data_IF_884880056254
#
_entry.id   IF_884880056254
#
_cell.length_a   1.000
_cell.length_b   1.000
_cell.length_c   1.000
_cell.angle_alpha   90.00
_cell.angle_beta   90.00
_cell.angle_gamma   90.00
#
_symmetry.space_group_name_H-M   'P 1'
#
loop_
_entity.id
_entity.type
_entity.pdbx_description
1 polymer ?
#
# COMPACT_ATOMS: atom_id res chain seq x y z
N UNK A 1 3.73 0.09 -12.41
CA UNK A 1 3.05 1.84 -10.48
C UNK A 1 2.32 2.46 -11.51
N UNK A 2 2.12 2.88 -12.17
CA UNK A 2 0.54 4.03 -12.76
C UNK A 2 -0.78 3.43 -12.78
N UNK A 3 -0.24 2.24 -12.88
CA UNK A 3 -1.86 1.34 -13.09
C UNK A 3 -2.33 0.76 -11.95
N UNK A 4 -1.42 0.65 -10.92
CA UNK A 4 -1.76 0.11 -9.49
C UNK A 4 -2.28 1.34 -8.98
N UNK A 5 -1.66 2.52 -8.84
CA UNK A 5 -2.49 4.00 -8.44
C UNK A 5 -3.75 4.02 -8.83
N UNK A 6 -4.25 3.92 -10.05
CA UNK A 6 -5.39 4.38 -10.94
C UNK A 6 -6.66 3.47 -10.64
N UNK A 7 -5.74 2.08 -10.59
CA UNK A 7 -7.09 0.95 -9.46
C UNK A 7 -6.90 0.92 -8.12
N UNK A 8 -6.22 1.67 -7.46
CA UNK A 8 -6.98 2.01 -5.83
C UNK A 8 -7.44 3.62 -5.83
N UNK A 9 -6.84 4.44 -6.78
CA UNK A 9 -7.86 5.36 -7.46
C UNK A 9 -9.28 5.17 -7.54
N UNK A 10 -9.68 4.05 -8.34
CA UNK A 10 -11.09 3.74 -8.69
C UNK A 10 -11.55 3.07 -7.57
N UNK A 11 -10.84 2.04 -6.48
CA UNK A 11 -11.26 1.68 -5.37
C UNK A 11 -11.65 2.88 -4.45
N UNK A 12 -11.18 3.78 -4.28
CA UNK A 12 -11.53 4.65 -3.29
C UNK A 12 -12.54 5.48 -3.83
N UNK A 13 -12.97 6.04 -5.18
CA UNK A 13 -13.89 6.38 -6.17
C UNK A 13 -15.22 5.46 -5.77
N UNK A 14 -15.27 4.19 -5.96
CA UNK A 14 -16.41 3.58 -5.30
C UNK A 14 -16.74 3.34 -3.93
N UNK A 15 -15.68 3.32 -3.25
CA UNK A 15 -16.03 3.11 -1.42
C UNK A 15 -15.71 4.07 -1.01
N UNK A 16 -15.35 5.60 -1.37
CA UNK A 16 -15.28 6.52 -0.45
C UNK A 16 -13.83 6.65 0.22
N UNK A 17 -13.19 7.16 0.55
CA UNK A 17 -12.02 7.90 1.64
C UNK A 17 -11.20 6.28 2.74
N UNK A 18 -10.36 5.89 2.96
CA UNK A 18 -10.14 5.00 3.75
C UNK A 18 -10.13 5.77 5.27
N UNK A 19 -10.27 4.53 5.83
CA UNK A 19 -10.50 5.43 7.50
C UNK A 19 -9.13 4.87 8.45
N UNK A 20 -8.76 3.66 7.65
CA UNK A 20 -7.28 3.12 8.70
C UNK A 20 -6.50 3.13 7.63
N UNK A 21 -5.06 3.21 8.59
CA UNK A 21 -3.93 3.50 7.93
C UNK A 21 -2.64 2.31 8.78
N UNK A 22 -2.86 0.93 8.10
CA UNK A 22 -1.68 0.34 9.32
C UNK A 22 -0.17 0.04 8.14
N UNK A 23 0.94 -0.06 9.20
CA UNK A 23 1.93 -0.59 8.73
C UNK A 23 2.75 -1.60 9.26
N UNK A 24 2.92 -2.82 8.58
CA UNK A 24 3.40 -3.76 9.47
C UNK A 24 4.83 -4.15 9.30
N UNK A 25 6.19 -3.82 9.91
CA UNK A 25 7.03 -3.99 9.42
C UNK A 25 7.80 -5.23 9.83
N UNK A 26 8.68 -6.16 9.29
CA UNK A 26 9.25 -7.13 10.10
C UNK A 26 9.86 -6.92 11.09
N UNK A 27 9.39 -8.01 12.04
CA UNK A 27 10.47 -7.79 13.08
C UNK A 27 11.59 -9.33 13.16
N UNK A 28 12.98 -8.88 12.99
CA UNK A 28 14.09 -9.82 12.78
C UNK A 28 14.23 -10.81 14.37
N UNK A 29 13.41 -10.11 15.01
CA UNK A 29 13.64 -10.99 16.42
C UNK A 29 12.66 -11.90 16.58
N UNK A 30 11.76 -12.27 15.32
CA UNK A 30 10.51 -13.01 15.44
C UNK A 30 11.03 -14.50 15.99
N UNK A 31 10.37 -15.09 17.18
CA UNK A 31 10.97 -16.61 17.29
C UNK A 31 11.20 -17.43 16.41
N UNK A 32 10.20 -17.49 14.91
CA UNK A 32 10.31 -18.33 14.02
C UNK A 32 11.39 -17.74 12.71
N UNK A 33 12.01 -17.03 12.87
CA UNK A 33 12.69 -16.70 12.07
C UNK A 33 14.24 -16.94 13.16
N UNK A 34 14.43 -16.43 14.51
CA UNK A 34 15.56 -16.85 14.94
C UNK A 34 15.74 -18.28 15.75
N UNK A 35 14.55 -18.96 15.69
CA UNK A 35 14.99 -20.43 16.05
C UNK A 35 15.46 -21.22 13.93
N UNK A 36 15.73 -20.46 13.71
CA UNK A 36 16.35 -20.87 11.94
C UNK A 36 17.27 -20.25 11.71
N UNK A 37 17.73 -19.81 12.36
CA UNK A 37 19.42 -19.35 12.20
C UNK A 37 20.41 -20.14 12.52
N UNK A 38 21.23 -20.18 11.86
CA UNK A 38 22.73 -20.94 12.67
C UNK A 38 23.38 -20.49 13.38
N UNK A 39 24.61 -20.99 14.41
CA UNK A 39 25.57 -20.32 15.08
C UNK A 39 26.45 -18.78 14.19
N UNK A 40 25.87 -17.80 14.51
CA UNK A 40 27.12 -17.00 14.00
C UNK A 40 25.89 -15.68 12.75
N UNK A 41 24.50 -16.62 12.54
CA UNK A 41 23.99 -16.03 11.79
C UNK A 41 22.91 -14.61 12.08
N UNK A 42 22.61 -14.02 11.66
CA UNK A 42 21.77 -12.99 11.74
C UNK A 42 20.15 -12.80 10.84
N UNK A 43 19.18 -12.47 10.82
CA UNK A 43 18.17 -12.69 9.99
C UNK A 43 18.52 -11.88 8.69
N UNK A 44 19.57 -11.24 8.51
CA UNK A 44 19.47 -10.69 7.51
C UNK A 44 20.61 -11.63 6.46
N UNK A 45 21.02 -12.97 6.95
CA UNK A 45 21.90 -13.78 6.25
C UNK A 45 20.95 -14.96 5.34
N UNK A 46 19.47 -14.89 6.09
CA UNK A 46 18.46 -15.61 5.94
C UNK A 46 17.51 -15.48 5.15
N UNK A 47 17.21 -14.19 4.21
CA UNK A 47 16.56 -13.41 3.41
C UNK A 47 15.12 -14.71 3.41
N UNK A 48 15.36 -15.44 2.68
CA UNK A 48 14.20 -16.75 2.64
C UNK A 48 13.60 -17.10 3.78
N UNK A 49 14.04 -16.99 4.87
CA UNK A 49 13.01 -17.03 6.14
C UNK A 49 12.42 -16.07 6.88
N UNK A 50 13.31 -15.05 6.66
CA UNK A 50 12.43 -13.55 6.87
C UNK A 50 11.49 -13.69 5.49
N UNK A 51 11.35 -13.41 4.59
CA UNK A 51 10.19 -13.07 3.68
C UNK A 51 8.89 -14.14 3.88
N UNK A 52 9.62 -15.58 3.96
CA UNK A 52 8.29 -16.47 4.43
C UNK A 52 7.84 -16.32 5.50
N UNK A 53 8.57 -16.28 6.87
CA UNK A 53 7.90 -15.85 7.86
C UNK A 53 6.63 -14.36 8.00
N UNK A 54 7.74 -13.24 7.30
CA UNK A 54 7.21 -12.25 6.35
C UNK A 54 5.62 -12.33 6.27
N UNK A 55 5.22 -13.14 5.24
CA UNK A 55 4.32 -13.20 4.71
C UNK A 55 3.56 -13.92 5.28
N UNK A 56 3.73 -15.17 6.11
CA UNK A 56 2.98 -16.07 7.39
C UNK A 56 2.11 -14.38 8.22
N UNK A 57 3.22 -14.02 8.49
CA UNK A 57 2.39 -12.71 9.43
C UNK A 57 1.39 -11.63 8.64
N UNK A 58 1.55 -11.46 7.56
CA UNK A 58 0.69 -10.80 6.69
C UNK A 58 -0.54 -11.71 6.58
N UNK A 59 -0.65 -12.79 6.35
CA UNK A 59 -1.85 -13.69 5.96
C UNK A 59 -2.80 -13.69 7.26
N UNK A 60 -1.80 -13.78 8.43
CA UNK A 60 -2.45 -13.69 10.24
C UNK A 60 -3.24 -12.48 9.93
N UNK A 61 -2.98 -11.56 9.45
CA UNK A 61 -2.92 -9.79 9.70
C UNK A 61 -3.94 -9.69 8.49
N UNK A 62 -4.43 -10.18 7.45
CA UNK A 62 -5.21 -9.97 6.91
C UNK A 62 -6.68 -10.98 7.50
N UNK A 63 -6.18 -12.37 7.80
CA UNK A 63 -7.74 -13.39 8.79
C UNK A 63 -8.18 -12.14 9.89
N UNK A 64 -7.18 -11.43 10.86
CA UNK A 64 -7.80 -11.05 11.72
C UNK A 64 -8.23 -9.58 11.20
N UNK A 65 -7.77 -8.82 10.33
CA UNK A 65 -8.96 -7.75 9.87
C UNK A 65 -9.79 -8.57 8.78
N UNK A 66 -10.16 -9.04 8.00
CA UNK A 66 -11.22 -9.22 6.75
C UNK A 66 -11.56 -10.48 7.48
N UNK A 67 -11.93 -11.44 7.86
CA UNK A 67 -12.12 -13.06 8.65
C UNK A 67 -13.01 -12.25 9.78
N UNK A 68 -11.85 -12.23 10.87
CA UNK A 68 -12.27 -11.79 12.15
C UNK A 68 -13.17 -10.67 12.66
N UNK A 69 -12.46 -9.55 11.44
CA UNK A 69 -13.19 -8.37 11.65
C UNK A 69 -13.14 -7.69 12.91
N UNK A 70 -11.91 -7.51 13.18
CA UNK A 70 -11.40 -7.02 14.62
C UNK A 70 -11.54 -5.42 14.84
N UNK A 71 -11.81 -4.79 13.78
CA UNK A 71 -12.08 -3.25 13.29
C UNK A 71 -13.23 -3.19 12.66
N UNK A 72 -14.04 -4.22 12.69
CA UNK A 72 -15.57 -4.46 12.08
C UNK A 72 -15.56 -4.75 10.35
N UNK A 73 -16.62 -4.64 10.00
CA UNK A 73 -16.60 -5.25 7.99
C UNK A 73 -15.71 -3.86 7.59
N UNK A 74 -14.98 -4.57 6.97
CA UNK A 74 -14.11 -3.93 5.61
C UNK A 74 -15.13 -3.69 4.57
N UNK A 75 -14.51 -2.83 3.77
CA UNK A 75 -15.97 -2.66 2.27
C UNK A 75 -14.92 -3.12 1.22
N UNK A 76 -13.79 -2.06 1.23
CA UNK A 76 -12.52 -1.97 0.55
C UNK A 76 -10.77 -1.90 1.01
N UNK A 77 -10.16 -2.96 0.74
CA UNK A 77 -8.50 -2.37 1.29
C UNK A 77 -7.89 -2.39 0.10
N UNK A 78 -6.56 -1.79 0.02
CA UNK A 78 -5.23 -1.33 -0.47
C UNK A 78 -4.21 -2.00 0.37
N UNK A 79 -3.10 -2.96 -0.47
CA UNK A 79 -1.85 -3.29 0.86
C UNK A 79 -0.69 -2.94 -0.65
N UNK A 80 0.22 -2.22 -0.07
CA UNK A 80 1.68 -2.49 -0.53
C UNK A 80 2.77 -2.95 -0.01
N UNK A 81 3.82 -3.87 -0.76
CA UNK A 81 5.01 -4.09 -0.07
C UNK A 81 5.97 -2.79 -0.30
N UNK A 82 6.69 -2.61 0.33
CA UNK A 82 8.00 -2.02 0.52
C UNK A 82 9.16 -2.80 0.96
N UNK A 83 10.12 -2.72 0.38
CA UNK A 83 11.39 -2.79 1.17
C UNK A 83 12.73 -1.20 1.33
N UNK A 84 12.79 -1.25 2.87
CA UNK A 84 13.39 -0.16 2.89
C UNK A 84 14.92 -0.31 2.93
N UNK A 85 15.69 0.75 2.65
CA UNK A 85 17.50 0.15 1.97
C UNK A 85 18.23 -0.81 3.03
N UNK A 86 17.33 -0.60 4.01
CA UNK A 86 18.12 -1.89 5.54
C UNK A 86 17.50 -3.16 5.06
N UNK A 87 16.62 -3.85 3.86
CA UNK A 87 15.97 -5.35 3.59
C UNK A 87 15.02 -5.62 4.17
N UNK A 88 14.56 -5.00 4.97
CA UNK A 88 13.32 -5.57 5.95
C UNK A 88 12.06 -5.54 5.18
N UNK A 89 10.90 -6.86 5.32
CA UNK A 89 9.73 -6.42 4.45
C UNK A 89 8.99 -5.60 5.15
N UNK A 90 8.67 -4.47 4.54
CA UNK A 90 7.30 -3.70 5.07
C UNK A 90 5.54 -3.63 4.21
N UNK A 91 4.88 -3.96 5.00
CA UNK A 91 3.49 -4.00 4.10
C UNK A 91 2.86 -2.29 4.62
N UNK A 92 2.28 -1.68 3.58
CA UNK A 92 1.17 -0.34 3.74
C UNK A 92 0.19 -0.76 3.41
N UNK A 93 -1.01 -0.44 4.88
CA UNK A 93 -2.26 -0.94 4.33
C UNK A 93 -3.07 0.43 4.43
N UNK A 94 -4.05 0.59 3.71
CA UNK A 94 -5.30 1.25 3.75
C UNK A 94 -6.17 0.56 3.53
N UNK A 95 -7.14 1.11 4.68
CA UNK A 95 -8.66 0.34 4.67
C UNK A 95 -9.60 1.28 4.58
N UNK A 96 -11.11 0.70 4.11
CA UNK A 96 -12.14 1.64 3.92
C UNK A 96 -12.82 0.92 4.77
N UNK A 97 -13.78 1.24 5.80
CA UNK A 97 -14.38 0.44 6.45
C UNK A 97 -16.32 0.63 5.95
N UNK A 98 -17.05 -0.41 6.77
CA UNK A 98 -18.16 -0.60 6.47
C UNK A 98 -18.89 0.80 7.23
N UNK A 99 -19.56 1.17 7.02
CA UNK A 99 -20.07 2.80 7.82
C UNK A 99 -20.35 2.31 9.17
N UNK A 100 -20.87 1.66 9.91
CA UNK A 100 -20.76 0.83 10.92
C UNK A 100 -19.67 0.55 11.44
N UNK A 101 -18.87 0.34 11.35
CA UNK A 101 -17.24 0.18 11.43
C UNK A 101 -15.80 1.54 11.75
N UNK A 102 -16.67 2.66 11.40
CA UNK A 102 -16.09 3.91 10.76
C UNK A 102 -15.60 4.60 12.48
N UNK A 103 -14.18 5.11 12.33
CA UNK A 103 -14.14 5.83 13.89
C UNK A 103 -14.48 7.07 14.04
N UNK A 104 -15.51 7.24 14.59
CA UNK A 104 -16.14 9.07 14.08
C UNK A 104 -16.07 9.62 15.47
N UNK A 105 -16.47 9.16 17.15
CA UNK A 105 -15.62 9.44 18.18
C UNK A 105 -14.28 9.33 18.58
N UNK A 106 -13.91 10.37 19.05
CA UNK A 106 -12.88 9.88 20.28
C UNK A 106 -12.95 8.63 20.76
N UNK A 107 -14.22 7.97 21.39
CA UNK A 107 -13.96 7.16 21.88
C UNK A 107 -13.79 5.80 20.88
N UNK A 108 -14.22 5.83 19.71
CA UNK A 108 -13.71 4.64 18.32
C UNK A 108 -12.39 4.59 18.23
N UNK A 109 -11.76 6.19 18.32
CA UNK A 109 -10.60 6.01 17.65
C UNK A 109 -9.60 5.92 18.64
N UNK A 110 -9.95 6.06 20.08
CA UNK A 110 -9.28 5.89 20.88
C UNK A 110 -9.09 4.24 21.45
N UNK A 111 -10.52 3.31 21.10
CA UNK A 111 -10.63 2.03 20.92
C UNK A 111 -9.89 1.23 20.40
N UNK A 112 -9.17 2.17 18.81
CA UNK A 112 -8.57 1.29 17.74
C UNK A 112 -6.96 1.84 18.33
N UNK A 113 -6.51 3.10 18.74
CA UNK A 113 -5.30 3.40 18.41
C UNK A 113 -4.68 4.18 20.03
N UNK A 114 -3.40 3.34 20.38
CA UNK A 114 -2.95 4.12 21.50
C UNK A 114 -1.55 4.87 21.14
N UNK A 115 -1.14 5.49 21.99
CA UNK A 115 0.08 6.23 21.75
C UNK A 115 0.76 6.44 23.15
N UNK A 116 0.39 5.72 23.85
CA UNK A 116 1.20 5.43 25.69
C UNK A 116 2.29 4.76 25.34
N UNK A 117 3.24 4.87 26.28
CA UNK A 117 3.87 3.58 27.23
C UNK A 117 2.80 2.79 28.19
N UNK A 118 2.97 1.48 27.97
CA UNK A 118 1.91 0.71 29.18
C UNK A 118 2.49 1.11 30.35
N UNK A 119 1.47 0.88 31.25
CA UNK A 119 2.55 0.33 32.72
C UNK A 119 3.56 -1.07 32.88
N UNK A 120 4.57 -1.21 33.44
CA UNK A 120 5.38 -2.04 33.13
C UNK A 120 4.89 -3.21 34.33
N UNK A 121 4.38 -2.73 35.27
CA UNK A 121 3.28 -3.88 36.13
C UNK A 121 2.35 -4.49 36.24
N UNK A 122 1.54 -4.25 35.36
CA UNK A 122 0.29 -4.48 34.95
C UNK A 122 0.05 -5.04 33.51
N UNK A 123 1.31 -4.44 32.67
CA UNK A 123 1.28 -5.42 31.29
C UNK A 123 2.31 -5.52 30.85
N UNK A 124 3.26 -5.94 31.43
CA UNK A 124 4.92 -6.15 31.32
C UNK A 124 5.32 -7.04 29.98
N UNK A 125 4.43 -7.13 29.34
CA UNK A 125 4.31 -8.21 27.67
C UNK A 125 4.30 -6.96 27.03
N UNK A 126 2.97 -5.95 27.00
CA UNK A 126 2.58 -4.82 26.56
C UNK A 126 3.83 -3.89 26.30
N UNK A 127 4.09 -3.52 27.36
CA UNK A 127 5.55 -2.52 27.96
C UNK A 127 6.22 -2.83 27.07
N UNK A 128 7.05 -4.28 27.16
CA UNK A 128 7.71 -4.88 26.29
C UNK A 128 8.00 -4.48 24.45
N UNK A 129 6.55 -4.65 24.24
CA UNK A 129 6.87 -4.47 23.04
C UNK A 129 6.89 -3.43 22.82
N UNK A 130 5.76 -2.26 23.08
CA UNK A 130 5.79 -1.08 22.93
C UNK A 130 7.04 -0.28 22.63
N UNK A 131 8.09 -0.63 24.03
CA UNK A 131 9.62 -0.12 24.58
C UNK A 131 10.18 -0.18 23.48
N UNK A 132 10.25 -1.33 22.57
CA UNK A 132 11.28 -2.30 21.99
C UNK A 132 11.01 -1.93 20.32
N UNK A 133 9.34 -1.78 20.04
CA UNK A 133 8.77 -1.49 18.81
C UNK A 133 8.16 -0.51 17.93
N UNK A 134 7.21 -0.12 19.40
CA UNK A 134 6.85 1.30 19.28
C UNK A 134 7.07 2.61 19.15
N UNK A 135 8.41 2.52 19.79
CA UNK A 135 8.84 3.79 19.94
C UNK A 135 9.68 4.55 18.72
N UNK A 136 9.41 5.94 18.81
CA UNK A 136 10.41 6.70 17.89
C UNK A 136 11.57 6.69 18.46
N UNK A 137 12.52 6.02 17.85
CA UNK A 137 14.23 6.16 18.52
C UNK A 137 14.40 7.96 18.55
N UNK A 138 15.35 8.46 19.26
CA UNK A 138 16.27 9.10 19.40
C UNK A 138 16.33 10.27 18.25
N UNK A 139 15.81 11.77 18.00
CA UNK A 139 16.15 12.47 16.81
C UNK A 139 16.19 13.75 17.50
N UNK A 140 16.40 15.14 16.55
CA UNK A 140 16.20 16.41 16.98
C UNK A 140 17.40 16.34 17.59
N UNK A 141 17.40 17.38 18.80
CA UNK A 141 18.83 17.94 19.74
C UNK A 141 19.03 16.32 20.32
N UNK A 142 18.43 15.57 20.55
CA UNK A 142 19.12 14.33 21.27
C UNK A 142 20.04 13.62 20.05
N UNK A 143 19.69 13.59 18.53
CA UNK A 143 20.28 12.90 18.01
C UNK A 143 20.19 13.75 16.38
N UNK A 144 20.92 14.67 15.78
CA UNK A 144 20.21 15.29 14.86
C UNK A 144 21.13 14.43 13.25
N UNK A 145 21.77 13.53 13.72
CA UNK A 145 21.76 12.36 12.50
C UNK A 145 21.16 11.34 12.43
N UNK A 146 19.81 11.67 12.91
CA UNK A 146 18.70 10.23 12.97
C UNK A 146 17.98 10.56 11.25
N UNK A 147 17.99 9.37 10.46
CA UNK A 147 17.20 9.55 9.22
C UNK A 147 16.04 9.75 9.07
N UNK A 148 15.20 10.37 10.56
CA UNK A 148 14.10 11.30 10.18
C UNK A 148 14.42 12.42 10.33
N UNK A 149 15.83 13.09 10.28
CA UNK A 149 16.00 14.56 10.09
C UNK A 149 16.13 15.11 8.93
N UNK A 150 15.25 16.11 8.47
CA UNK A 150 15.26 16.99 7.46
C UNK A 150 15.39 18.03 7.61
N UNK A 151 16.12 19.35 7.39
CA UNK A 151 16.56 20.61 7.42
C UNK A 151 16.18 21.02 8.79
N UNK A 152 17.10 20.32 9.56
CA UNK A 152 17.35 20.23 11.29
C UNK A 152 16.08 19.91 12.01
N UNK A 153 15.02 19.42 11.87
CA UNK A 153 13.45 18.99 12.10
C UNK A 153 13.24 17.32 12.12
N UNK A 154 12.21 16.97 12.63
CA UNK A 154 12.30 15.73 12.14
C UNK A 154 11.09 15.75 11.66
N UNK A 155 11.06 14.77 10.03
CA UNK A 155 10.21 14.86 8.99
C UNK A 155 8.49 14.40 9.78
N UNK A 156 9.36 13.40 10.81
CA UNK A 156 7.53 12.71 11.39
C UNK A 156 6.85 13.57 12.61
N UNK A 157 7.53 15.12 12.91
CA UNK A 157 7.47 15.84 14.39
C UNK A 157 7.34 14.86 15.29
N UNK A 158 8.43 14.49 15.52
CA UNK A 158 8.75 14.06 17.39
C UNK A 158 9.58 14.75 17.73
N UNK A 159 9.50 15.29 18.66
CA UNK A 159 8.65 14.43 19.70
C UNK A 159 6.87 15.22 19.34
N UNK A 160 6.28 14.51 19.61
CA UNK A 160 4.71 14.71 19.54
C UNK A 160 4.41 16.19 20.70
N UNK A 161 3.62 16.63 20.97
CA UNK A 161 3.10 17.57 22.16
C UNK A 161 2.28 16.29 23.06
N UNK A 162 1.77 16.16 23.93
CA UNK A 162 1.49 15.94 25.43
C UNK A 162 -0.11 16.12 25.37
N UNK A 163 -1.11 15.48 25.53
CA UNK A 163 -2.59 15.27 25.14
C UNK A 163 -3.01 14.82 26.15
N UNK A 164 -4.67 15.38 26.94
CA UNK A 164 -4.85 14.47 27.64
C UNK A 164 -6.12 13.35 26.80
N UNK A 165 -6.26 14.02 25.72
CA UNK A 165 -7.53 13.88 24.51
C UNK A 165 -7.26 13.47 23.55
N UNK A 166 -7.75 12.92 22.34
CA UNK A 166 -7.51 12.79 21.15
C UNK A 166 -8.19 13.64 20.46
N UNK A 167 -7.30 14.66 19.79
CA UNK A 167 -8.00 15.92 18.97
C UNK A 167 -8.09 15.36 17.25
N UNK A 168 -9.92 15.67 16.81
CA UNK A 168 -10.12 14.97 15.77
C UNK A 168 -10.42 16.73 14.90
N UNK A 169 -9.97 17.45 15.40
CA UNK A 169 -10.00 18.88 14.59
C UNK A 169 -9.35 19.28 13.56
N UNK A 170 -7.93 18.63 13.64
CA UNK A 170 -6.92 18.80 12.96
C UNK A 170 -7.12 18.42 11.10
N UNK A 171 -6.99 19.41 10.44
CA UNK A 171 -7.19 18.84 9.06
C UNK A 171 -5.78 17.86 8.59
N UNK A 172 -6.62 16.63 8.63
CA UNK A 172 -5.69 15.57 8.40
C UNK A 172 -5.73 14.55 8.80
N UNK A 173 -4.88 14.59 10.62
CA UNK A 173 -4.66 12.92 10.63
C UNK A 173 -5.00 13.63 12.50
N UNK A 174 -5.79 12.71 13.02
CA UNK A 174 -6.54 13.06 14.95
C UNK A 174 -4.52 12.81 15.24
N UNK A 175 -4.61 13.91 16.28
CA UNK A 175 -3.36 14.39 17.68
C UNK A 175 -4.25 13.37 18.67
N UNK A 176 -3.35 11.94 18.63
CA UNK A 176 -3.71 11.08 19.59
C UNK A 176 -3.49 11.62 20.90
N UNK A 177 -4.20 10.92 22.13
CA UNK A 177 -3.84 11.03 23.74
C UNK A 177 -2.90 10.14 23.82
N UNK A 178 -1.97 11.36 24.34
CA UNK A 178 -0.43 10.94 25.42
C UNK A 178 -0.37 11.93 26.61
N UNK A 179 -0.59 11.18 27.68
CA UNK A 179 -1.04 11.95 28.59
C UNK A 179 0.54 12.20 29.50
N UNK A 180 0.68 13.25 29.67
CA UNK A 180 1.96 13.38 30.42
C UNK A 180 2.05 12.97 32.33
N UNK A 181 1.97 11.24 32.02
CA UNK A 181 1.67 10.47 33.22
C UNK A 181 2.87 10.17 33.95
N UNK A 182 4.22 10.79 33.55
CA UNK A 182 5.57 10.43 33.88
C UNK A 182 5.94 9.01 33.49
N UNK A 183 5.68 8.32 32.89
CA UNK A 183 5.81 6.77 31.91
C UNK A 183 7.04 7.42 30.79
N UNK A 184 7.83 6.87 31.81
CA UNK A 184 9.31 6.48 30.84
C UNK A 184 9.83 5.16 30.39
N UNK A 185 10.54 5.24 29.33
CA UNK A 185 11.51 3.89 28.65
C UNK A 185 12.53 4.52 28.47
N UNK A 186 13.87 3.86 27.91
CA UNK A 186 15.13 4.18 27.54
C UNK A 186 15.28 3.63 26.13
N UNK A 187 15.60 4.21 25.08
CA UNK A 187 16.19 4.14 23.72
C UNK A 187 17.00 4.89 23.63
N UNK A 188 18.07 3.71 22.73
CA UNK A 188 19.37 4.61 22.33
C UNK A 188 20.20 5.51 23.26
N UNK A 189 20.00 4.85 24.68
CA UNK A 189 20.91 5.57 25.66
C UNK A 189 20.04 6.85 26.27
N UNK A 190 19.00 6.85 25.55
CA UNK A 190 17.64 8.51 26.12
C UNK A 190 16.62 8.11 26.74
N UNK A 191 16.32 8.96 27.28
CA UNK A 191 14.96 8.44 28.82
C UNK A 191 14.05 9.43 27.34
N UNK A 192 12.97 8.50 26.92
CA UNK A 192 11.88 9.17 26.05
C UNK A 192 10.57 8.81 26.99
N UNK A 193 9.54 9.53 26.57
CA UNK A 193 7.81 9.94 27.22
C UNK A 193 7.09 9.02 26.69
N UNK A 194 5.70 9.15 26.65
CA UNK A 194 5.06 9.26 25.37
C UNK A 194 4.77 10.01 24.50
N UNK A 195 5.08 11.39 24.00
CA UNK A 195 5.56 11.92 22.96
C UNK A 195 6.63 11.44 21.96
N UNK A 196 7.11 10.31 22.10
CA UNK A 196 8.08 9.37 21.22
C UNK A 196 7.07 8.31 20.97
N UNK A 197 5.91 7.76 21.59
CA UNK A 197 5.48 6.35 21.50
C UNK A 197 4.99 6.93 19.85
N UNK A 198 5.04 5.60 18.80
CA UNK A 198 4.35 5.33 17.63
C UNK A 198 2.88 4.91 17.88
N UNK A 199 1.67 5.42 17.11
CA UNK A 199 0.85 4.90 17.51
C UNK A 199 0.63 3.64 17.01
N UNK A 200 -0.09 2.46 18.15
CA UNK A 200 -0.34 1.71 18.01
C UNK A 200 -1.66 0.76 18.14
N UNK A 201 -2.06 -0.88 17.89
CA UNK A 201 -3.12 -1.14 18.50
C UNK A 201 -2.87 -2.19 19.72
N UNK A 202 -3.35 -2.39 20.76
CA UNK A 202 -2.74 -2.92 21.44
C UNK A 202 -3.13 -5.11 21.39
N UNK A 203 -4.29 -4.69 20.87
CA UNK A 203 -4.66 -6.35 20.24
C UNK A 203 -3.31 -7.30 18.79
N UNK A 204 -3.37 -5.80 18.06
CA UNK A 204 -2.32 -6.37 17.07
C UNK A 204 -0.41 -6.16 17.90
N UNK A 205 -0.62 -5.24 18.32
CA UNK A 205 0.86 -5.88 19.55
C UNK A 205 0.98 -6.75 19.77
N UNK A 206 0.40 -7.16 20.89
CA UNK A 206 0.38 -8.34 21.27
C UNK A 206 0.47 -9.75 20.39
N UNK A 207 -0.09 -9.52 19.91
CA UNK A 207 -0.37 -10.64 18.72
C UNK A 207 0.68 -10.66 17.88
N UNK A 208 1.77 -9.91 17.14
CA UNK A 208 2.35 -9.72 16.40
C UNK A 208 3.84 -9.17 16.60
N UNK A 209 3.84 -9.01 18.19
CA UNK A 209 5.29 -8.57 18.95
C UNK A 209 6.24 -7.88 17.87
N UNK A 210 6.23 -7.07 17.04
CA UNK A 210 7.08 -6.07 16.08
C UNK A 210 6.06 -4.96 15.94
N UNK A 211 6.70 -4.07 14.67
CA UNK A 211 6.68 -2.68 14.71
C UNK A 211 5.22 -2.91 13.75
N UNK A 212 4.04 -2.74 14.64
CA UNK A 212 3.03 -2.52 13.80
C UNK A 212 1.85 -0.82 13.96
N UNK A 213 2.81 0.24 13.45
CA UNK A 213 1.73 1.06 13.12
C UNK A 213 0.07 1.29 12.96
N UNK A 214 -0.51 1.68 13.57
CA UNK A 214 -1.96 1.89 13.56
C UNK A 214 -2.18 3.52 13.02
N UNK A 215 -2.88 4.10 12.31
CA UNK A 215 -3.39 5.86 12.16
C UNK A 215 -4.64 5.42 11.77
N UNK A 216 -5.60 6.34 12.17
CA UNK A 216 -6.61 7.07 11.55
C UNK A 216 -6.48 7.96 10.41
N UNK A 217 -6.80 7.11 9.17
CA UNK A 217 -7.06 8.00 8.20
C UNK A 217 -8.34 8.68 7.77
N UNK A 218 -8.39 10.38 7.86
CA UNK A 218 -9.71 10.84 7.70
C UNK A 218 -9.93 11.73 6.68
N UNK A 219 -8.93 11.56 5.96
CA UNK A 219 -8.74 12.96 4.44
C UNK A 219 -8.24 11.96 3.27
N UNK A 220 -8.55 12.48 1.96
CA UNK A 220 -7.94 11.69 0.20
C UNK A 220 -6.51 12.07 0.72
N UNK A 221 -6.01 12.59 1.21
CA UNK A 221 -4.63 12.84 1.85
C UNK A 221 -3.80 11.64 1.99
N UNK A 222 -4.46 10.89 2.93
CA UNK A 222 -3.77 9.78 3.02
C UNK A 222 -3.22 8.49 1.92
N UNK A 223 -4.47 8.71 0.82
CA UNK A 223 -4.05 8.16 -0.09
C UNK A 223 -2.99 8.76 -0.57
N UNK A 224 -2.68 10.23 -0.99
CA UNK A 224 -1.86 10.37 -1.18
C UNK A 224 -0.33 10.54 -0.97
N UNK A 225 -0.49 10.15 0.59
CA UNK A 225 0.73 9.42 1.25
C UNK A 225 1.36 8.07 0.89
N UNK A 226 -0.26 7.23 0.40
CA UNK A 226 0.37 5.53 0.10
C UNK A 226 0.95 5.72 -1.32
N UNK A 227 0.32 6.60 -2.07
CA UNK A 227 1.21 6.89 -3.21
C UNK A 227 2.42 7.25 -3.43
N UNK A 228 3.27 7.80 -2.23
CA UNK A 228 4.43 7.62 -1.95
C UNK A 228 5.42 6.36 -2.04
N UNK A 229 4.74 5.24 -1.57
CA UNK A 229 4.92 3.57 -1.54
C UNK A 229 4.71 3.20 -2.97
N UNK A 230 3.69 3.53 -3.62
CA UNK A 230 3.30 3.34 -4.75
C UNK A 230 4.00 3.63 -6.11
N UNK A 231 4.38 4.73 -5.84
CA UNK A 231 5.43 5.81 -6.60
C UNK A 231 6.68 5.94 -6.54
N UNK A 232 7.29 5.69 -5.15
CA UNK A 232 8.59 5.58 -4.70
C UNK A 232 9.65 5.60 -6.25
N UNK A 233 9.15 4.30 -6.37
CA UNK A 233 10.01 3.55 -7.68
C UNK A 233 10.73 2.67 -6.53
N UNK A 234 11.32 1.54 -7.33
CA UNK A 234 12.55 0.95 -6.85
C UNK A 234 13.91 1.85 -6.79
N UNK A 235 14.83 1.66 -6.01
CA UNK A 235 16.18 2.35 -5.78
C UNK A 235 16.48 2.11 -6.87
N UNK A 236 17.03 3.15 -7.56
CA UNK A 236 17.95 3.01 -8.76
C UNK A 236 19.64 3.40 -8.65
N UNK A 237 20.65 2.55 -9.67
CA UNK A 237 21.95 3.02 -9.28
C UNK A 237 21.86 3.38 -11.07
N UNK A 238 22.43 4.70 -11.61
CA UNK A 238 23.33 4.70 -12.50
C UNK A 238 24.77 4.75 -12.49
N UNK A 239 25.13 3.20 -13.45
CA UNK A 239 26.73 2.65 -13.34
C UNK A 239 27.07 2.79 -14.81
N UNK A 240 28.38 3.35 -14.72
CA UNK A 240 29.31 3.43 -15.92
C UNK A 240 29.67 2.47 -16.29
N UNK A 241 29.84 2.10 -17.68
CA UNK A 241 30.53 0.65 -18.28
C UNK A 241 32.36 1.09 -18.64
N UNK A 242 33.29 0.59 -18.35
CA UNK A 242 34.40 1.00 -18.61
C UNK A 242 35.04 -0.32 -19.31
N UNK A 243 35.39 -0.16 -20.49
CA UNK A 243 35.53 -1.35 -21.36
C UNK A 243 37.00 -1.77 -21.22
N UNK A 244 37.95 -2.58 -20.67
CA UNK A 244 39.52 -2.99 -20.08
C UNK A 244 40.27 -2.86 -21.58
N UNK A 245 39.99 -2.67 -22.51
CA UNK A 245 41.09 -3.01 -23.93
C UNK A 245 40.97 -1.77 -24.66
N UNK A 246 40.49 -0.78 -23.99
CA UNK A 246 40.60 0.25 -25.44
C UNK A 246 41.76 1.14 -25.45
N UNK A 247 42.33 0.68 -25.94
CA UNK A 247 43.57 1.30 -26.79
C UNK A 247 43.19 2.77 -27.61
N UNK A 248 43.36 3.45 -27.35
CA UNK A 248 43.59 5.12 -28.00
C UNK A 248 43.93 5.07 -29.20
N UNK A 249 42.53 4.99 -30.38
CA UNK A 249 42.46 5.96 -31.35
C UNK A 249 41.56 5.08 -32.24
N UNK A 250 40.42 6.54 -32.25
CA UNK A 250 39.28 6.27 -33.39
C UNK A 250 38.01 6.26 -33.01
N UNK A 251 37.66 6.30 -31.82
CA UNK A 251 36.74 5.57 -30.78
C UNK A 251 35.07 6.34 -31.60
N UNK A 252 34.20 5.24 -31.89
CA UNK A 252 32.61 5.97 -31.66
C UNK A 252 32.01 5.71 -30.62
N UNK A 253 31.91 6.95 -29.60
CA UNK A 253 31.26 7.54 -28.40
C UNK A 253 29.76 6.90 -28.78
N UNK A 254 29.26 5.82 -27.97
CA UNK A 254 27.79 5.48 -27.84
C UNK A 254 27.32 5.91 -26.15
N UNK A 255 27.21 6.57 -26.12
CA UNK A 255 26.74 7.22 -24.72
C UNK A 255 25.39 6.51 -24.24
N UNK A 256 25.11 5.55 -24.97
CA UNK A 256 23.66 5.07 -24.60
C UNK A 256 24.17 3.56 -23.78
N UNK A 257 25.19 3.26 -24.46
CA UNK A 257 25.76 1.76 -24.16
C UNK A 257 26.90 1.83 -22.59
N UNK A 258 27.34 3.04 -22.74
CA UNK A 258 28.36 2.93 -21.59
C UNK A 258 27.62 3.54 -20.12
N UNK A 259 26.23 3.60 -19.99
CA UNK A 259 25.13 4.01 -19.15
C UNK A 259 24.28 3.00 -19.07
N UNK A 260 24.40 2.23 -17.99
CA UNK A 260 23.05 1.14 -17.29
C UNK A 260 22.69 1.63 -16.83
N UNK A 261 21.43 1.71 -16.61
CA UNK A 261 20.38 2.22 -14.81
C UNK A 261 19.82 1.14 -14.29
N UNK A 262 20.24 1.28 -13.21
CA UNK A 262 20.39 -0.32 -12.97
C UNK A 262 19.02 -0.20 -11.28
N UNK A 263 18.06 -1.19 -11.47
CA UNK A 263 17.06 -1.15 -10.36
C UNK A 263 18.22 -2.19 -9.31
N UNK A 264 18.37 -1.51 -7.98
CA UNK A 264 18.76 -2.51 -6.82
C UNK A 264 17.14 -3.17 -6.35
N UNK A 265 17.41 -4.44 -5.81
CA UNK A 265 16.40 -5.79 -5.22
C UNK A 265 17.41 -6.28 -4.18
N UNK A 266 16.77 -5.66 -3.06
CA UNK A 266 17.68 -6.14 -2.24
C UNK A 266 17.27 -7.65 -1.60
N UNK A 267 17.91 -8.75 -1.38
CA UNK A 267 17.82 -9.96 -1.13
C UNK A 267 16.31 -10.57 -0.62
N UNK A 268 16.00 -10.17 0.50
CA UNK A 268 14.18 -10.06 0.85
C UNK A 268 13.14 -9.80 -0.44
N UNK A 269 13.41 -8.82 -1.14
CA UNK A 269 12.55 -8.05 -2.17
C UNK A 269 12.92 -9.62 -3.46
N UNK A 270 13.96 -10.23 -3.82
CA UNK A 270 14.59 -11.26 -4.52
C UNK A 270 14.01 -12.67 -4.48
N UNK A 271 14.14 -12.83 -3.23
CA UNK A 271 13.26 -14.00 -2.32
C UNK A 271 11.70 -13.74 -2.80
N UNK A 272 11.07 -12.75 -1.92
CA UNK A 272 9.65 -12.97 -2.24
C UNK A 272 8.99 -13.05 -3.93
N UNK A 273 9.97 -12.02 -4.47
CA UNK A 273 9.48 -12.44 -6.12
C UNK A 273 9.51 -13.59 -6.63
N UNK A 274 10.77 -14.71 -6.00
CA UNK A 274 10.80 -15.87 -6.48
C UNK A 274 10.33 -16.60 -6.40
N UNK A 275 9.51 -16.64 -4.78
CA UNK A 275 8.50 -17.26 -4.30
C UNK A 275 6.63 -16.77 -4.87
N UNK A 276 6.64 -16.22 -5.84
CA UNK A 276 5.60 -15.54 -6.41
C UNK A 276 4.56 -14.51 -5.25
N UNK A 277 5.00 -14.37 -4.48
CA UNK A 277 4.17 -13.70 -3.38
C UNK A 277 3.88 -12.31 -4.08
N UNK A 278 2.84 -11.70 -3.70
CA UNK A 278 1.89 -10.40 -4.51
C UNK A 278 3.06 -9.15 -3.87
N UNK A 279 3.13 -8.37 -4.47
CA UNK A 279 4.08 -7.24 -4.17
C UNK A 279 2.80 -6.09 -3.86
N UNK A 280 1.40 -6.16 -3.96
CA UNK A 280 0.56 -5.40 -4.13
C UNK A 280 -0.93 -6.70 -3.84
N UNK A 281 -1.80 -6.35 -2.77
CA UNK A 281 -3.21 -7.04 -2.92
C UNK A 281 -4.21 -5.55 -2.38
N UNK A 282 -5.27 -6.09 -3.07
CA UNK A 282 -6.23 -5.18 -3.38
C UNK A 282 -7.85 -5.93 -3.16
N UNK A 283 -8.45 -5.08 -2.78
CA UNK A 283 -10.18 -5.76 -2.48
C UNK A 283 -10.84 -6.48 -4.12
N UNK A 284 -11.38 -5.48 -4.93
CA UNK A 284 -11.29 -5.33 -6.33
C UNK A 284 -10.27 -5.80 -7.19
N UNK A 285 -11.04 -6.18 -8.33
CA UNK A 285 -10.76 -6.54 -9.74
C UNK A 285 -11.05 -4.89 -10.07
N UNK A 286 -9.86 -4.34 -10.98
CA UNK A 286 -10.61 -3.12 -11.69
C UNK A 286 -9.96 -3.61 -12.81
N UNK A 287 -11.12 -3.14 -13.85
CA UNK A 287 -10.92 -3.53 -15.29
C UNK A 287 -11.45 -1.78 -15.88
N UNK A 288 -10.36 -1.91 -16.57
CA UNK A 288 -10.09 -0.34 -17.56
C UNK A 288 -10.94 -0.15 -19.03
N UNK A 289 -12.33 0.47 -18.59
CA UNK A 289 -12.46 0.77 -20.08
C UNK A 289 -11.57 1.28 -20.85
N UNK A 290 -11.63 0.95 -21.93
CA UNK A 290 -10.82 1.79 -23.07
C UNK A 290 -11.22 3.18 -23.45
N UNK A 291 -10.73 4.08 -24.01
CA UNK A 291 -10.54 4.84 -24.63
C UNK A 291 -10.01 5.53 -25.94
N UNK A 292 -10.61 5.47 -26.64
CA UNK A 292 -9.62 5.37 -28.31
C UNK A 292 -10.37 6.48 -29.40
N UNK A 293 -9.70 7.48 -30.38
CA UNK A 293 -10.15 7.62 -31.24
C UNK A 293 -11.13 7.17 -32.10
N UNK A 294 -11.23 7.26 -33.51
CA UNK A 294 -11.88 6.11 -34.28
C UNK A 294 -11.12 5.39 -35.01
N UNK A 295 -10.18 4.29 -35.10
CA UNK A 295 -9.49 3.94 -35.54
C UNK A 295 -7.94 3.35 -34.89
N UNK A 296 -7.60 4.17 -33.83
CA UNK A 296 -7.05 4.17 -32.73
C UNK A 296 -6.93 3.17 -32.02
N UNK A 297 -7.47 1.86 -32.14
CA UNK A 297 -7.58 1.05 -31.07
C UNK A 297 -6.07 0.05 -30.60
N UNK A 298 -6.37 0.16 -29.59
CA UNK A 298 -4.52 -0.88 -29.17
C UNK A 298 -4.91 -2.50 -29.50
N UNK A 299 -3.79 -2.76 -30.47
CA UNK A 299 -3.65 -4.01 -31.14
C UNK A 299 -2.87 -4.63 -30.39
N UNK A 300 -2.60 -5.54 -29.59
CA UNK A 300 -1.18 -6.42 -29.32
C UNK A 300 -1.14 -7.47 -29.88
N UNK A 301 -0.14 -7.68 -30.28
CA UNK A 301 0.46 -8.63 -31.22
C UNK A 301 1.92 -8.80 -30.99
N UNK A 302 2.17 -10.39 -31.25
CA UNK A 302 3.28 -11.14 -31.56
C UNK A 302 4.29 -10.43 -32.63
N UNK A 303 5.67 -10.24 -32.86
CA UNK A 303 6.23 -9.71 -33.56
C UNK A 303 6.37 -10.83 -34.63
N UNK A 304 6.37 -10.51 -35.61
CA UNK A 304 5.85 -11.52 -36.77
C UNK A 304 4.71 -11.78 -37.28
N UNK A 305 3.77 -11.83 -36.44
CA UNK A 305 2.13 -11.70 -36.49
C UNK A 305 1.10 -10.83 -36.64
N UNK A 306 1.84 -9.78 -37.27
CA UNK A 306 0.85 -8.37 -37.08
C UNK A 306 0.10 -8.14 -37.71
N UNK A 307 -0.24 -8.53 -39.30
CA UNK A 307 -1.51 -8.97 -39.69
C UNK A 307 -2.09 -10.03 -39.43
N UNK A 308 -1.95 -11.02 -38.48
CA UNK A 308 -2.94 -11.58 -37.81
C UNK A 308 -3.82 -11.11 -36.97
N UNK A 309 -2.96 -10.38 -36.00
CA UNK A 309 -3.43 -9.33 -35.23
C UNK A 309 -4.41 -8.53 -35.26
N UNK A 310 -4.28 -7.86 -36.70
CA UNK A 310 -4.93 -6.77 -37.44
C UNK A 310 -6.60 -7.22 -37.72
N UNK A 311 -6.47 -8.25 -38.29
CA UNK A 311 -7.75 -9.26 -38.77
C UNK A 311 -8.53 -10.00 -37.46
N UNK A 312 -8.09 -10.23 -36.43
CA UNK A 312 -8.72 -10.37 -35.40
C UNK A 312 -9.29 -9.41 -34.49
N UNK A 313 -8.15 -8.26 -34.75
CA UNK A 313 -8.70 -6.71 -34.15
C UNK A 313 -10.06 -6.53 -34.96
N UNK A 314 -10.09 -6.45 -35.86
CA UNK A 314 -10.83 -5.86 -36.91
C UNK A 314 -12.18 -6.77 -36.57
N UNK A 315 -12.23 -7.83 -36.44
CA UNK A 315 -13.40 -8.76 -36.46
C UNK A 315 -14.11 -8.69 -34.90
N UNK A 316 -13.66 -7.68 -33.98
CA UNK A 316 -13.95 -7.85 -32.44
C UNK A 316 -14.30 -6.59 -32.15
N UNK A 317 -15.17 -6.39 -31.60
CA UNK A 317 -15.63 -5.23 -30.53
C UNK A 317 -14.57 -5.24 -29.74
N UNK A 318 -14.15 -3.85 -29.70
CA UNK A 318 -13.57 -3.15 -28.30
C UNK A 318 -14.56 -2.72 -27.10
N UNK A 319 -14.08 -2.59 -25.82
CA UNK A 319 -15.32 -2.21 -25.15
C UNK A 319 -16.16 -1.14 -25.79
N UNK A 320 -15.22 -0.37 -25.98
CA UNK A 320 -15.83 1.53 -26.20
C UNK A 320 -16.71 1.32 -27.51
N UNK A 321 -16.24 0.18 -29.04
CA UNK A 321 -17.66 -0.07 -30.15
C UNK A 321 -18.54 -0.61 -29.67
N UNK A 322 -18.49 -1.70 -28.89
CA UNK A 322 -19.56 -2.32 -28.16
C UNK A 322 -20.27 -1.57 -27.64
N UNK A 323 -19.48 -1.04 -26.67
CA UNK A 323 -21.19 0.29 -25.89
C UNK A 323 -21.85 1.48 -27.07
N UNK A 324 -20.74 1.61 -27.99
CA UNK A 324 -21.62 2.42 -29.13
C UNK A 324 -22.66 1.60 -30.20
N UNK A 325 -22.28 0.67 -30.25
CA UNK A 325 -23.25 -0.59 -30.82
C UNK A 325 -24.57 -0.81 -29.74
N UNK A 326 -24.15 -0.88 -28.71
CA UNK A 326 -25.32 -1.03 -27.95
C UNK A 326 -26.49 0.18 -28.17
N UNK A 327 -26.19 1.20 -27.40
CA UNK A 327 -26.83 2.43 -27.77
C UNK A 327 -27.30 2.81 -29.21
N UNK A 328 -26.98 2.24 -30.40
CA UNK A 328 -27.44 2.05 -32.04
C UNK A 328 -28.64 0.82 -31.84
N UNK A 329 -28.30 -0.13 -30.95
CA UNK A 329 -29.58 -1.05 -31.17
C UNK A 329 -30.91 -0.67 -30.01
N UNK A 330 -30.39 0.13 -29.18
CA UNK A 330 -31.39 0.53 -28.13
C UNK A 330 -31.89 2.02 -28.53
N UNK A 331 -31.63 2.89 -29.37
CA UNK A 331 -32.04 3.54 -30.50
C UNK A 331 -33.44 2.80 -31.70
N UNK A 332 -32.94 1.83 -32.24
CA UNK A 332 -33.28 0.70 -33.01
C UNK A 332 -34.70 -0.04 -32.70
N UNK A 333 -34.33 -0.53 -31.54
CA UNK A 333 -35.12 -1.22 -30.60
C UNK A 333 -36.25 -0.89 -29.87
N UNK A 334 -36.12 0.86 -29.42
CA UNK A 334 -37.22 1.55 -28.63
C UNK A 334 -37.58 3.04 -29.84
N UNK A 335 -37.33 2.46 -31.03
CA UNK A 335 -37.57 3.38 -32.27
C UNK A 335 -37.30 4.76 -31.54
N UNK A 336 -36.27 5.12 -31.06
CA UNK A 336 -36.41 6.22 -30.63
C UNK A 336 -36.79 6.84 -29.33
N UNK A 337 -37.89 6.12 -28.70
CA UNK A 337 -38.55 6.18 -27.42
C UNK A 337 -37.69 5.63 -26.06
N UNK A 338 -38.48 6.12 -24.84
CA UNK A 338 -37.13 5.81 -23.84
C UNK A 338 -37.52 4.07 -23.60
N UNK A 339 -36.35 3.41 -22.94
CA UNK A 339 -36.65 2.03 -22.59
C UNK A 339 -38.00 1.87 -21.42
N UNK A 340 -38.99 0.68 -21.60
CA UNK A 340 -39.66 0.27 -20.73
C UNK A 340 -39.61 0.58 -19.41
N UNK A 341 -40.58 0.64 -18.27
CA UNK A 341 -40.15 0.45 -17.04
C UNK A 341 -39.85 -0.78 -16.52
N UNK A 342 -38.45 -0.58 -16.02
CA UNK A 342 -37.85 -1.66 -15.17
C UNK A 342 -36.76 -2.05 -16.39
N UNK A 343 -36.63 -1.79 -17.56
CA UNK A 343 -35.45 -1.82 -18.27
C UNK A 343 -34.43 -0.72 -18.36
N UNK A 344 -33.17 -1.00 -18.38
CA UNK A 344 -32.17 -0.11 -18.36
C UNK A 344 -31.63 0.59 -19.92
N UNK A 345 -32.21 1.39 -20.42
CA UNK A 345 -31.96 2.26 -21.71
C UNK A 345 -29.60 2.47 -21.68
N UNK A 346 -29.23 1.94 -22.51
CA UNK A 346 -27.59 2.51 -22.89
C UNK A 346 -27.91 3.51 -22.75
N UNK A 347 -28.66 4.48 -23.74
CA UNK A 347 -28.35 5.65 -24.05
C UNK A 347 -28.45 6.97 -22.90
N UNK A 348 -29.01 6.08 -21.98
CA UNK A 348 -29.21 7.28 -20.97
C UNK A 348 -27.87 7.14 -19.62
N UNK A 349 -27.08 6.15 -20.16
CA UNK A 349 -25.52 6.10 -19.81
C UNK A 349 -24.08 6.31 -19.63
N UNK A 350 -23.78 6.78 -18.64
CA UNK A 350 -22.14 6.94 -19.06
C UNK A 350 -21.64 5.97 -19.49
N UNK A 351 -20.39 5.95 -19.92
CA UNK A 351 -19.38 4.80 -20.81
C UNK A 351 -19.61 4.13 -19.06
N UNK A 352 -18.99 4.41 -18.04
CA UNK A 352 -18.78 3.90 -16.99
C UNK A 352 -19.62 3.08 -16.56
N UNK A 353 -20.74 3.61 -16.31
CA UNK A 353 -22.27 3.24 -15.73
C UNK A 353 -22.62 2.05 -16.44
N UNK A 354 -22.31 1.30 -17.52
CA UNK A 354 -22.49 0.61 -18.71
C UNK A 354 -22.82 -0.80 -17.81
N UNK A 355 -21.41 -0.88 -17.66
CA UNK A 355 -21.08 -2.51 -16.87
C UNK A 355 -21.85 -2.43 -15.39
N UNK A 356 -22.58 -1.42 -14.53
CA UNK A 356 -23.59 -2.28 -13.90
C UNK A 356 -24.92 -2.68 -14.52
N UNK A 357 -24.80 -2.10 -15.60
CA UNK A 357 -26.48 -3.11 -16.26
C UNK A 357 -25.89 -4.19 -17.29
N UNK A 358 -24.39 -3.77 -18.06
CA UNK A 358 -24.84 -4.69 -19.30
C UNK A 358 -23.24 -5.33 -18.85
N UNK A 359 -22.63 -5.99 -19.67
CA UNK A 359 -21.76 -7.16 -19.97
C UNK A 359 -21.05 -7.47 -21.85
N UNK A 360 -19.63 -7.22 -21.27
CA UNK A 360 -19.02 -6.84 -22.57
C UNK A 360 -19.07 -8.62 -23.60
N UNK A 361 -20.11 -9.54 -22.86
CA UNK A 361 -19.58 -11.17 -23.45
C UNK A 361 -21.05 -11.22 -24.06
N UNK A 362 -20.71 -11.69 -25.59
CA UNK A 362 -21.53 -11.71 -26.52
C UNK A 362 -22.78 -13.59 -25.93
N UNK A 363 -22.17 -13.96 -24.92
CA UNK A 363 -23.12 -14.91 -24.52
C UNK A 363 -24.50 -14.66 -23.42
N UNK A 364 -23.67 -13.83 -22.47
CA UNK A 364 -24.37 -13.14 -20.91
C UNK A 364 -24.78 -11.87 -21.16
N UNK A 365 -24.90 -11.55 -22.45
CA UNK A 365 -25.97 -9.82 -21.65
C UNK A 365 -26.98 -10.42 -20.93
N UNK A 366 -26.53 -9.64 -19.81
CA UNK A 366 -27.93 -10.38 -18.50
C UNK A 366 -29.08 -9.61 -19.07
#
# INVERSE_FOLDING_TARGET
MVQNYQDAMAIVSKYGKPDLFITLTCNPAWREITEQLENGQTASDRPDIVTRVFNIKLQELYCDLFKKQIFGTVNAYISVMEWQKRGLPHCHMLITSAEQGKPRSVSDIDSIVQAVIPDHKTEPRLYNIVTNCMMHRPCGQDNPRSPCMVDGKCSKRFPKQFRYETDTELDGYPEYRRPDDGRTCVSGGKVLDNRSVVPYNRYLALRYNGHLNIGICGMIQAVKYMYKYVYKGPDRAALHMVRRNDSFNGREVNEIDEYVNARYVCAPEAVHRLLGFDLQSKSDTVYRLQVHLPDYQTVTFQGGREEEALRRAAERDTMLTAFFKLNEEHEILYSGLNAPEGQKDARTLLYIQLTEFFTFGHQTRK
#
